data_IF_202439851057
#
_entry.id   IF_202439851057
#
_cell.length_a   1.000
_cell.length_b   1.000
_cell.length_c   1.000
_cell.angle_alpha   90.00
_cell.angle_beta   90.00
_cell.angle_gamma   90.00
#
_symmetry.space_group_name_H-M   'P 1'
#
loop_
_entity.id
_entity.type
_entity.pdbx_description
1 polymer ?
#
# COMPACT_ATOMS: atom_id res chain seq x y z
N UNK A 1 25.24 19.36 -1.28
CA UNK A 1 23.95 19.00 -2.48
C UNK A 1 23.21 18.34 -1.62
N UNK A 2 22.17 18.57 -1.66
CA UNK A 2 20.63 17.04 -1.32
C UNK A 2 20.30 16.19 -2.59
N UNK A 3 20.80 14.68 -1.93
CA UNK A 3 20.29 13.49 -3.05
C UNK A 3 19.00 13.09 -2.12
N UNK A 4 17.36 12.69 -3.46
CA UNK A 4 16.63 11.95 -2.27
C UNK A 4 17.01 10.69 -3.41
N UNK A 5 16.47 9.72 -2.74
CA UNK A 5 16.71 8.52 -3.35
C UNK A 5 15.70 7.20 -2.57
N UNK A 6 15.88 6.36 -3.43
CA UNK A 6 14.51 5.08 -2.80
C UNK A 6 15.33 4.47 -1.71
N UNK A 7 14.71 4.30 -0.65
CA UNK A 7 15.35 3.49 0.56
C UNK A 7 16.28 2.00 0.07
N UNK A 8 16.21 1.33 -0.83
CA UNK A 8 16.53 0.75 -1.17
C UNK A 8 17.83 0.50 -2.36
N UNK A 9 18.22 2.02 -2.67
CA UNK A 9 19.12 2.23 -3.40
C UNK A 9 19.75 3.48 -3.08
N UNK A 10 19.39 3.82 -1.56
CA UNK A 10 20.76 4.54 -0.66
C UNK A 10 21.84 4.14 -0.63
N UNK A 11 21.95 2.77 -0.50
CA UNK A 11 23.44 2.15 -0.37
C UNK A 11 24.43 2.22 -1.86
N UNK A 12 23.60 2.12 -2.69
CA UNK A 12 24.25 1.97 -4.18
C UNK A 12 25.11 3.00 -4.78
N UNK A 13 24.50 4.18 -4.10
CA UNK A 13 25.07 5.69 -4.55
C UNK A 13 26.13 5.74 -3.40
N UNK A 14 26.09 5.24 -2.54
CA UNK A 14 27.34 5.35 -1.78
C UNK A 14 28.79 4.28 -1.79
N UNK A 15 27.75 2.98 -2.33
CA UNK A 15 29.06 2.11 -2.48
C UNK A 15 29.57 2.26 -3.70
N UNK A 16 29.25 2.77 -5.34
CA UNK A 16 29.25 3.45 -6.11
C UNK A 16 30.72 4.57 -5.97
N UNK A 17 30.59 5.50 -5.40
CA UNK A 17 31.71 6.37 -4.78
C UNK A 17 32.11 6.08 -3.43
N UNK A 18 33.53 5.61 -3.21
CA UNK A 18 34.35 5.54 -1.80
C UNK A 18 35.19 6.81 -1.78
N UNK A 19 34.31 7.74 -1.95
CA UNK A 19 35.01 9.41 -1.88
C UNK A 19 34.10 9.84 -1.30
N UNK A 20 33.02 9.43 -1.29
CA UNK A 20 31.72 10.11 -0.25
C UNK A 20 31.61 9.43 0.78
N UNK A 21 32.66 8.42 1.39
CA UNK A 21 32.26 7.55 2.72
C UNK A 21 32.65 8.58 3.84
N UNK A 22 32.46 8.99 4.69
CA UNK A 22 32.20 9.52 5.68
C UNK A 22 32.10 11.21 5.65
N UNK A 23 31.75 11.94 4.16
CA UNK A 23 30.95 13.04 4.01
C UNK A 23 29.64 12.89 3.51
N UNK A 24 28.75 12.05 3.67
CA UNK A 24 27.21 12.31 4.02
C UNK A 24 26.77 11.82 5.25
N UNK A 25 25.42 12.20 4.98
CA UNK A 25 24.38 13.01 6.29
C UNK A 25 23.55 11.30 5.50
N UNK A 26 22.77 10.76 6.04
CA UNK A 26 22.07 10.01 5.66
C UNK A 26 20.84 10.25 6.73
N UNK A 27 19.79 10.70 5.84
CA UNK A 27 18.41 10.87 6.42
C UNK A 27 17.43 9.82 6.13
N UNK A 28 16.99 8.89 6.72
CA UNK A 28 15.93 8.09 7.15
C UNK A 28 14.87 8.58 6.77
N UNK A 29 13.23 8.79 5.80
CA UNK A 29 11.96 8.93 5.84
C UNK A 29 11.37 7.36 6.03
N UNK A 30 11.16 6.84 7.54
CA UNK A 30 10.35 6.32 7.96
C UNK A 30 8.53 6.29 7.23
N UNK A 31 8.06 5.41 7.08
CA UNK A 31 6.67 4.71 7.00
C UNK A 31 5.87 5.73 7.73
N UNK A 32 4.79 5.93 7.39
CA UNK A 32 4.01 6.81 8.34
C UNK A 32 3.07 5.38 9.46
N UNK A 33 2.91 5.96 10.67
CA UNK A 33 2.41 5.11 11.40
C UNK A 33 0.69 5.56 11.47
N UNK A 34 0.28 4.02 11.98
CA UNK A 34 -0.90 4.09 11.86
C UNK A 34 -1.94 5.75 12.91
N UNK A 35 -0.94 5.87 14.11
CA UNK A 35 -1.16 6.86 14.20
C UNK A 35 -1.27 8.38 13.96
N UNK A 36 -0.50 8.10 13.14
CA UNK A 36 -0.18 9.67 12.02
C UNK A 36 -0.71 9.43 11.21
N UNK A 37 -1.32 9.08 10.38
CA UNK A 37 -2.11 8.19 9.24
C UNK A 37 -3.82 8.73 9.39
N UNK A 38 -3.91 7.93 10.98
CA UNK A 38 -5.29 9.12 11.53
C UNK A 38 -5.57 10.56 11.92
N UNK A 39 -4.80 10.88 12.40
CA UNK A 39 -4.64 12.43 12.36
C UNK A 39 -4.45 12.91 11.13
N UNK A 40 -4.02 12.64 10.05
CA UNK A 40 -4.93 13.29 8.35
C UNK A 40 -6.18 13.20 8.36
N UNK A 41 -7.03 12.11 8.63
CA UNK A 41 -8.12 11.80 8.86
C UNK A 41 -9.15 12.91 9.61
N UNK A 42 -8.76 12.98 11.00
CA UNK A 42 -9.48 13.55 11.70
C UNK A 42 -9.44 15.24 11.88
N UNK A 43 -8.11 15.32 11.36
CA UNK A 43 -7.73 17.01 10.94
C UNK A 43 -8.66 17.60 9.62
N UNK A 44 -8.20 16.71 8.84
CA UNK A 44 -8.75 16.98 7.46
C UNK A 44 -10.30 17.17 7.31
N UNK A 45 -10.79 15.98 7.88
CA UNK A 45 -12.53 16.44 8.11
C UNK A 45 -12.66 17.25 8.96
N UNK A 46 -12.38 17.69 10.62
CA UNK A 46 -12.76 18.76 10.88
C UNK A 46 -12.40 20.20 10.16
N UNK A 47 -11.68 20.39 9.46
CA UNK A 47 -11.39 21.83 8.94
C UNK A 47 -12.38 21.20 7.60
N UNK A 48 -12.68 20.71 7.26
CA UNK A 48 -14.53 20.94 6.60
C UNK A 48 -15.43 20.39 6.96
N UNK A 49 -15.78 20.72 8.19
CA UNK A 49 -17.11 20.48 9.04
C UNK A 49 -17.66 19.25 8.70
N UNK A 50 -16.73 17.86 8.40
CA UNK A 50 -17.61 16.28 8.24
C UNK A 50 -17.54 15.91 9.28
N UNK A 51 -18.46 15.22 9.87
CA UNK A 51 -18.04 14.39 11.47
C UNK A 51 -17.66 12.79 11.07
N UNK A 52 -16.59 12.86 11.82
CA UNK A 52 -16.38 11.07 11.50
C UNK A 52 -15.65 10.59 12.62
N UNK A 53 -15.79 9.35 13.38
CA UNK A 53 -15.92 8.91 14.50
C UNK A 53 -14.08 8.21 14.67
N UNK A 54 -13.66 8.11 16.01
CA UNK A 54 -12.36 7.90 15.97
C UNK A 54 -12.27 6.48 15.69
N UNK A 55 -12.87 5.42 15.66
CA UNK A 55 -12.86 4.44 15.27
C UNK A 55 -13.12 3.99 13.60
N UNK A 56 -13.56 4.85 12.95
CA UNK A 56 -13.32 4.86 11.83
C UNK A 56 -12.05 5.27 11.12
N UNK A 57 -11.85 6.30 12.06
CA UNK A 57 -10.69 7.11 11.79
C UNK A 57 -9.65 6.17 11.71
N UNK A 58 -9.56 5.40 12.71
CA UNK A 58 -8.81 3.84 13.05
C UNK A 58 -8.68 3.29 12.15
N UNK A 59 -9.74 2.59 11.82
CA UNK A 59 -10.59 1.52 10.54
C UNK A 59 -9.24 2.13 9.34
N UNK A 60 -9.56 3.30 8.95
CA UNK A 60 -9.10 3.74 7.42
C UNK A 60 -7.57 3.65 7.68
N UNK A 61 -6.80 4.12 8.87
CA UNK A 61 -5.34 4.08 8.95
C UNK A 61 -4.97 2.67 9.05
N UNK A 62 -5.21 1.61 9.61
CA UNK A 62 -5.11 0.25 9.34
C UNK A 62 -5.09 0.02 7.48
N UNK A 63 -6.07 0.28 7.07
CA UNK A 63 -6.37 0.05 5.68
C UNK A 63 -5.38 0.59 4.73
N UNK A 64 -4.52 1.67 5.24
CA UNK A 64 -3.70 2.10 4.66
C UNK A 64 -2.90 1.97 4.41
N UNK A 65 -2.04 0.68 5.24
CA UNK A 65 -0.85 -0.20 4.99
C UNK A 65 0.24 0.87 5.17
N UNK A 66 0.17 2.25 5.99
CA UNK A 66 1.42 2.77 5.76
C UNK A 66 1.52 4.15 5.17
N UNK A 67 0.51 4.14 4.00
CA UNK A 67 0.60 4.73 2.79
C UNK A 67 -0.12 6.28 2.92
N UNK A 68 0.34 7.25 3.51
CA UNK A 68 -0.38 8.59 3.30
C UNK A 68 -0.94 8.75 2.00
N UNK A 69 -0.20 8.26 1.18
CA UNK A 69 -0.82 8.64 -0.49
C UNK A 69 -2.62 8.21 -0.41
N UNK A 70 -2.83 7.08 0.36
CA UNK A 70 -3.90 6.22 0.25
C UNK A 70 -4.95 7.06 0.67
N UNK A 71 -4.37 7.20 1.96
CA UNK A 71 -5.40 7.88 2.88
C UNK A 71 -6.04 8.92 2.52
N UNK A 72 -4.76 9.74 2.00
CA UNK A 72 -5.35 10.80 1.60
C UNK A 72 -6.41 10.89 0.23
N UNK A 73 -6.36 9.95 -0.75
CA UNK A 73 -6.76 9.76 -1.71
C UNK A 73 -8.47 8.58 -1.44
N UNK A 74 -8.57 7.56 -0.03
CA UNK A 74 -9.92 7.59 0.39
C UNK A 74 -10.19 8.73 1.26
N UNK A 75 -9.50 9.27 1.83
CA UNK A 75 -10.45 10.87 2.24
C UNK A 75 -11.17 11.77 1.15
N UNK A 76 -10.61 11.99 0.29
CA UNK A 76 -11.17 12.56 -1.14
C UNK A 76 -12.51 11.96 -1.40
N UNK A 77 -12.34 10.45 -1.59
CA UNK A 77 -13.26 9.79 -2.40
C UNK A 77 -14.49 9.83 -1.45
N UNK A 78 -14.08 9.65 -0.05
CA UNK A 78 -14.97 9.95 1.14
C UNK A 78 -15.61 11.44 1.06
N UNK A 79 -15.10 12.12 0.70
CA UNK A 79 -15.45 13.76 0.50
C UNK A 79 -16.39 13.88 -0.52
N UNK A 80 -16.35 13.04 -1.73
CA UNK A 80 -16.93 13.38 -3.23
C UNK A 80 -18.34 12.12 -2.71
N UNK A 81 -18.06 11.49 -2.22
CA UNK A 81 -19.51 10.65 -1.88
C UNK A 81 -20.71 11.26 -0.71
N UNK A 82 -19.81 12.14 0.56
CA UNK A 82 -20.55 12.66 1.14
C UNK A 82 -21.02 14.15 0.41
N UNK A 83 -20.62 14.37 -0.52
CA UNK A 83 -21.29 15.58 -1.29
C UNK A 83 -21.77 15.31 -2.38
N UNK A 84 -22.05 14.23 -3.05
CA UNK A 84 -22.83 13.88 -3.97
C UNK A 84 -24.03 13.26 -3.30
N UNK A 85 -24.40 12.56 -1.91
CA UNK A 85 -25.56 12.38 -1.07
C UNK A 85 -25.72 13.81 0.01
N UNK A 86 -25.33 14.23 0.00
CA UNK A 86 -25.58 15.92 0.50
C UNK A 86 -25.79 15.14 2.25
N UNK A 87 -24.48 14.30 2.54
CA UNK A 87 -24.29 14.04 3.94
C UNK A 87 -23.11 14.69 4.24
N UNK A 88 -22.77 15.01 5.83
CA UNK A 88 -21.55 15.49 6.54
C UNK A 88 -21.42 14.73 7.88
N UNK A 89 -21.61 13.33 7.73
CA UNK A 89 -21.04 11.98 8.37
C UNK A 89 -20.57 10.83 8.15
N UNK A 90 -18.97 10.71 8.10
CA UNK A 90 -18.33 9.42 7.85
C UNK A 90 -19.27 8.41 8.11
N UNK A 91 -20.22 7.26 8.04
CA UNK A 91 -20.80 5.91 8.47
C UNK A 91 -19.91 4.75 8.04
N UNK A 92 -19.61 3.61 8.12
CA UNK A 92 -19.71 2.07 7.42
C UNK A 92 -19.69 1.80 6.30
N UNK A 93 -20.76 2.51 6.56
CA UNK A 93 -21.34 2.38 4.57
C UNK A 93 -20.50 3.04 3.32
N UNK A 94 -20.35 4.41 4.32
CA UNK A 94 -19.38 5.46 3.26
C UNK A 94 -18.52 5.51 3.16
N UNK A 95 -17.73 4.58 4.09
CA UNK A 95 -16.70 3.91 4.19
C UNK A 95 -16.28 2.65 3.21
N UNK A 96 -17.15 2.09 3.12
CA UNK A 96 -17.22 0.55 2.00
C UNK A 96 -17.46 1.29 0.67
N UNK A 97 -18.18 1.96 0.79
CA UNK A 97 -18.52 2.62 -0.97
C UNK A 97 -17.32 3.68 -1.26
N UNK A 98 -16.64 4.30 -0.39
CA UNK A 98 -14.88 5.01 -0.38
C UNK A 98 -14.04 3.81 -0.85
N UNK A 99 -14.24 2.74 -0.16
CA UNK A 99 -12.83 1.61 -0.72
C UNK A 99 -13.43 1.00 -2.01
N UNK A 100 -14.44 0.67 -2.43
CA UNK A 100 -14.61 -0.12 -3.53
C UNK A 100 -14.84 1.60 -4.65
N UNK A 101 -15.02 2.58 -4.55
CA UNK A 101 -14.36 3.85 -5.48
C UNK A 101 -13.08 3.75 -6.01
N UNK A 102 -12.32 3.74 -4.44
CA UNK A 102 -11.08 4.22 -4.63
C UNK A 102 -10.70 2.40 -5.37
N UNK A 103 -10.58 1.45 -5.57
CA UNK A 103 -10.54 0.25 -5.64
C UNK A 103 -10.39 0.87 -6.98
N UNK A 104 -11.46 1.08 -7.90
CA UNK A 104 -12.14 1.11 -9.53
C UNK A 104 -11.08 1.60 -9.91
N UNK A 105 -10.87 3.33 -9.27
CA UNK A 105 -10.36 4.52 -9.94
C UNK A 105 -8.71 4.81 -9.87
N UNK A 106 -8.35 3.98 -8.62
CA UNK A 106 -6.80 3.27 -8.18
C UNK A 106 -5.84 2.14 -9.30
N UNK A 107 -5.55 2.72 -10.16
CA UNK A 107 -5.24 2.05 -11.32
C UNK A 107 -3.88 1.56 -11.14
N UNK A 108 -3.92 0.63 -9.91
CA UNK A 108 -2.58 0.07 -9.35
C UNK A 108 -3.22 -1.31 -10.41
N UNK A 109 -4.21 -1.93 -10.65
CA UNK A 109 -3.87 -2.84 -11.59
C UNK A 109 -3.20 -3.69 -12.69
N UNK A 110 -2.56 -2.79 -13.37
CA UNK A 110 -1.39 -2.96 -14.10
C UNK A 110 -0.22 -3.28 -13.12
N UNK A 111 -0.12 -2.59 -12.40
CA UNK A 111 1.37 -2.87 -11.23
C UNK A 111 1.24 -4.46 -10.57
N UNK A 112 -0.05 -4.38 -10.40
CA UNK A 112 0.14 -6.05 -9.78
C UNK A 112 0.06 -6.88 -11.19
N UNK A 113 -0.83 -6.86 -12.18
CA UNK A 113 -0.49 -7.40 -13.08
C UNK A 113 1.14 -7.66 -13.54
N UNK A 114 1.87 -6.88 -13.44
CA UNK A 114 2.99 -6.74 -13.85
C UNK A 114 4.13 -7.50 -12.70
N UNK A 115 3.66 -7.24 -11.40
CA UNK A 115 4.34 -8.20 -10.41
C UNK A 115 4.36 -9.27 -10.99
N UNK A 116 2.60 -9.74 -10.89
CA UNK A 116 2.50 -11.34 -10.77
C UNK A 116 2.90 -11.66 -12.31
N UNK A 117 3.16 -10.90 -13.24
CA UNK A 117 3.50 -11.86 -14.71
C UNK A 117 4.87 -11.54 -14.56
N UNK A 118 6.11 -10.67 -13.32
CA UNK A 118 7.22 -10.98 -13.57
C UNK A 118 7.92 -10.49 -14.27
N UNK A 119 9.47 -10.62 -14.60
CA UNK A 119 10.54 -10.10 -15.67
C UNK A 119 9.92 -11.10 -16.62
N UNK A 120 10.46 -10.28 -18.16
CA UNK A 120 9.98 -11.27 -19.27
C UNK A 120 10.85 -12.64 -19.29
N UNK A 121 10.45 -13.72 -19.50
CA UNK A 121 11.03 -15.17 -19.79
C UNK A 121 11.72 -15.07 -20.94
N UNK A 122 13.26 -15.69 -20.61
CA UNK A 122 14.26 -15.78 -22.27
C UNK A 122 14.35 -17.51 -22.22
N UNK A 123 14.09 -17.98 -22.72
CA UNK A 123 13.84 -19.41 -22.67
C UNK A 123 12.88 -20.42 -21.74
N UNK A 124 13.47 -21.53 -21.06
CA UNK A 124 12.47 -22.13 -20.30
C UNK A 124 11.27 -21.61 -20.00
N UNK A 125 10.21 -21.76 -19.62
CA UNK A 125 8.81 -21.65 -18.90
C UNK A 125 9.34 -21.79 -17.35
N UNK A 126 8.69 -20.93 -16.51
CA UNK A 126 8.77 -21.28 -15.11
C UNK A 126 7.75 -22.31 -14.64
N UNK A 127 8.22 -22.57 -13.57
CA UNK A 127 7.50 -23.90 -13.04
C UNK A 127 5.67 -23.45 -12.42
N UNK A 128 5.30 -24.23 -12.97
CA UNK A 128 3.44 -23.56 -12.36
C UNK A 128 3.65 -24.38 -11.02
N UNK A 129 2.63 -23.76 -10.23
CA UNK A 129 2.37 -24.35 -8.86
C UNK A 129 0.98 -24.54 -8.56
N UNK A 130 0.29 -25.90 -7.93
CA UNK A 130 -1.26 -25.58 -7.86
C UNK A 130 -1.29 -24.88 -6.47
N UNK A 131 -2.28 -23.95 -6.32
CA UNK A 131 -2.57 -23.48 -4.82
C UNK A 131 -4.25 -24.16 -4.33
N UNK A 132 -4.22 -24.10 -3.18
CA UNK A 132 -5.42 -25.08 -2.31
C UNK A 132 -6.69 -24.57 -3.04
N UNK A 133 -7.01 -23.42 -3.40
CA UNK A 133 -8.15 -22.53 -4.37
C UNK A 133 -8.20 -23.09 -5.63
N UNK A 134 -7.19 -24.10 -6.16
CA UNK A 134 -7.48 -24.16 -7.86
C UNK A 134 -6.80 -23.22 -8.34
N UNK A 135 -5.59 -22.52 -7.93
CA UNK A 135 -5.12 -21.73 -9.21
C UNK A 135 -3.82 -22.38 -10.01
N UNK A 136 -3.62 -22.13 -10.63
CA UNK A 136 -1.95 -22.56 -11.51
C UNK A 136 -1.31 -21.47 -11.58
N UNK A 137 -0.45 -20.98 -10.69
CA UNK A 137 0.41 -19.46 -10.66
C UNK A 137 2.34 -20.05 -10.42
N UNK A 138 2.84 -19.02 -11.53
CA UNK A 138 4.24 -19.28 -10.81
C UNK A 138 5.15 -18.39 -9.69
N UNK A 139 5.86 -18.91 -9.37
CA UNK A 139 6.41 -18.14 -8.07
C UNK A 139 6.08 -16.35 -7.89
N UNK A 140 5.97 -16.01 -8.77
CA UNK A 140 5.84 -14.24 -8.47
C UNK A 140 4.27 -13.68 -8.56
N UNK A 141 3.44 -15.24 -9.18
CA UNK A 141 2.33 -14.98 -8.67
C UNK A 141 1.76 -15.46 -7.72
N UNK A 142 2.35 -16.39 -6.74
CA UNK A 142 2.13 -16.74 -5.74
C UNK A 142 2.49 -15.58 -4.84
N UNK A 143 3.99 -14.92 -5.06
CA UNK A 143 4.18 -14.08 -3.88
C UNK A 143 3.07 -12.95 -3.91
N UNK A 144 2.64 -12.67 -4.93
CA UNK A 144 1.41 -11.61 -4.99
C UNK A 144 -0.08 -11.71 -4.37
N UNK A 145 -0.08 -13.42 -4.21
CA UNK A 145 -1.54 -13.58 -3.94
C UNK A 145 -1.24 -14.02 -2.53
N UNK A 146 -0.25 -14.41 -1.88
CA UNK A 146 0.57 -14.17 -0.31
C UNK A 146 0.29 -12.71 0.31
N UNK A 147 0.65 -12.22 -0.48
CA UNK A 147 0.41 -10.47 -0.03
C UNK A 147 -0.77 -10.49 0.06
N UNK A 148 -1.28 -10.49 -0.66
CA UNK A 148 -2.87 -10.37 -1.27
C UNK A 148 -3.92 -10.70 -0.11
N UNK A 149 -3.64 -12.17 0.46
CA UNK A 149 -4.24 -12.54 1.85
C UNK A 149 -4.59 -12.11 2.50
N UNK A 150 -6.16 -12.01 3.64
CA UNK A 150 -5.78 -11.49 4.54
C UNK A 150 -5.62 -12.22 5.29
N UNK A 151 -5.04 -10.98 6.82
CA UNK A 151 -4.64 -9.84 6.41
C UNK A 151 -3.81 -9.63 5.47
N UNK A 152 -3.92 -8.34 4.64
CA UNK A 152 -2.86 -8.11 3.71
C UNK A 152 -1.45 -7.65 4.29
N UNK A 153 -0.33 -7.96 3.30
CA UNK A 153 1.04 -7.36 4.31
C UNK A 153 1.82 -6.54 3.06
N UNK A 154 2.60 -5.86 3.55
CA UNK A 154 3.41 -4.85 2.95
C UNK A 154 4.96 -5.66 2.95
N UNK A 155 5.22 -6.56 3.66
CA UNK A 155 6.50 -7.19 3.65
C UNK A 155 5.91 -8.73 4.35
N UNK A 156 6.78 -10.01 3.44
CA UNK A 156 6.58 -11.06 3.55
C UNK A 156 8.32 -11.70 3.59
N UNK A 157 7.91 -12.65 5.12
CA UNK A 157 9.05 -13.36 5.26
C UNK A 157 8.79 -14.88 4.79
N UNK A 158 9.88 -16.10 4.49
CA UNK A 158 9.82 -16.83 3.76
C UNK A 158 8.85 -17.73 4.77
N UNK A 159 9.15 -17.79 5.83
CA UNK A 159 8.35 -19.09 6.47
C UNK A 159 6.84 -18.47 6.51
N UNK A 160 6.62 -16.97 6.46
CA UNK A 160 4.99 -16.50 6.43
C UNK A 160 4.49 -16.57 5.48
N UNK A 161 5.35 -16.39 4.22
CA UNK A 161 4.58 -16.65 2.79
C UNK A 161 4.58 -18.23 2.42
N UNK A 162 5.57 -19.90 3.26
CA UNK A 162 4.90 -20.79 2.94
C UNK A 162 3.50 -21.25 3.96
N UNK A 163 3.60 -20.73 5.42
CA UNK A 163 2.61 -20.92 5.63
C UNK A 163 1.11 -20.18 5.48
N UNK A 164 0.90 -19.20 3.98
CA UNK A 164 -0.06 -18.87 3.98
C UNK A 164 -0.35 -19.31 2.22
N UNK A 165 0.75 -20.25 1.80
CA UNK A 165 0.34 -20.66 0.21
C UNK A 165 0.32 -22.30 0.53
N UNK A 166 0.92 -22.89 1.66
CA UNK A 166 0.95 -24.27 1.66
C UNK A 166 0.04 -24.82 2.80
#
# INVERSE_FOLDING_TARGET
VIVVSLPHRSDDAIRQNADLSGRLSLITIDTWKEEDLKKIALMGFEKLNIKISDAIAEKLAVECLTSSQLMQYICLSICTLLEDENKQEVTDEILEKAYRFTTVNFSYANVVDTMGKGPNQRGQQRKMHGTTDGKLLDMYGLIVESLAKNPPLTEISFETFYSRII
#
